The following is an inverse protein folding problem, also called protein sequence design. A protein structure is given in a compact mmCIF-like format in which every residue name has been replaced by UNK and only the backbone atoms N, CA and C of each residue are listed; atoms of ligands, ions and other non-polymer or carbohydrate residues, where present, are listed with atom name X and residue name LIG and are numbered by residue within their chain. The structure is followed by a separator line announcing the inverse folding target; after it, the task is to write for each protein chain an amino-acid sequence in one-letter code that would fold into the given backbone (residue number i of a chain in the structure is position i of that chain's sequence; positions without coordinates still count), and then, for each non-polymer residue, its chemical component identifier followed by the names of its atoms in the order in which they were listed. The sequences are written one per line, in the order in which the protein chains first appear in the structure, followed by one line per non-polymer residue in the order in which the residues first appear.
data_IF_283333946016
#
_entry.id   IF_283333946016
#
_cell.length_a   1.000
_cell.length_b   1.000
_cell.length_c   1.000
_cell.angle_alpha   90.00
_cell.angle_beta   90.00
_cell.angle_gamma   90.00
#
_symmetry.space_group_name_H-M   'P 1'
#
loop_
_entity.id
_entity.type
_entity.pdbx_description
1 polymer ?
#
# COMPACT_ATOMS: atom_id res chain seq x y z
N UNK A 1 20.90 19.46 9.56
CA UNK A 1 20.24 18.68 8.40
C UNK A 1 20.43 17.44 8.42
N UNK A 2 19.87 16.32 9.46
CA UNK A 2 20.81 15.06 8.96
C UNK A 2 20.18 14.65 7.89
N UNK A 3 21.36 13.61 7.32
CA UNK A 3 21.28 13.31 5.76
C UNK A 3 20.88 11.73 5.99
N UNK A 4 20.47 11.18 7.32
CA UNK A 4 19.50 9.69 7.38
C UNK A 4 18.22 9.67 6.98
N UNK A 5 17.17 10.61 6.51
CA UNK A 5 16.47 10.04 6.37
C UNK A 5 16.04 10.90 4.86
N UNK A 6 17.19 10.91 3.97
CA UNK A 6 16.90 11.10 3.17
C UNK A 6 17.89 10.12 2.37
N UNK A 7 19.00 9.69 2.78
CA UNK A 7 19.26 8.05 2.53
C UNK A 7 18.71 6.84 2.54
N UNK A 8 17.70 7.42 3.61
CA UNK A 8 16.55 5.97 3.42
C UNK A 8 15.58 6.13 2.92
N UNK A 9 15.01 7.08 2.52
CA UNK A 9 13.62 7.40 2.10
C UNK A 9 14.47 6.78 -0.01
N UNK A 10 16.12 7.49 -0.15
CA UNK A 10 16.29 7.10 -1.17
C UNK A 10 16.51 5.47 -1.51
N UNK A 11 17.17 4.75 -0.13
CA UNK A 11 17.31 3.00 -0.36
C UNK A 11 15.91 2.70 -0.21
N UNK A 12 14.55 3.38 0.13
CA UNK A 12 13.02 2.70 0.19
C UNK A 12 12.49 2.59 -1.26
N UNK A 13 13.01 4.11 -2.10
CA UNK A 13 12.45 4.48 -3.38
C UNK A 13 13.77 2.95 -4.38
N UNK A 14 14.75 2.40 -4.12
CA UNK A 14 15.59 1.91 -4.87
C UNK A 14 15.30 0.43 -4.51
N UNK A 15 15.05 -0.16 -3.35
CA UNK A 15 14.42 -1.37 -3.10
C UNK A 15 12.87 -1.74 -4.20
N UNK A 16 12.11 -0.53 -4.15
CA UNK A 16 11.27 -1.16 -5.44
C UNK A 16 11.57 -1.35 -6.27
N UNK A 17 12.74 -0.80 -6.89
CA UNK A 17 13.08 -1.10 -8.32
C UNK A 17 13.91 -2.54 -8.25
N UNK A 18 14.66 -2.42 -7.18
CA UNK A 18 15.71 -3.66 -7.01
C UNK A 18 14.58 -4.78 -6.97
N UNK A 19 13.48 -4.77 -6.29
CA UNK A 19 12.37 -5.68 -6.26
C UNK A 19 11.53 -6.08 -7.94
N UNK A 20 12.20 -5.37 -8.48
CA UNK A 20 11.18 -5.60 -10.36
C UNK A 20 12.97 -6.20 -10.82
N UNK A 21 13.94 -6.14 -10.44
CA UNK A 21 15.21 -6.92 -10.86
C UNK A 21 14.25 -8.69 -11.00
N UNK A 22 14.08 -9.66 -10.50
CA UNK A 22 13.57 -10.70 -10.63
C UNK A 22 12.27 -11.10 -11.51
N UNK A 23 11.65 -9.83 -11.86
CA UNK A 23 10.56 -9.77 -12.49
C UNK A 23 11.49 -9.70 -14.40
N UNK A 24 12.53 -9.05 -14.18
CA UNK A 24 12.98 -9.01 -15.73
C UNK A 24 13.64 -10.07 -16.05
N UNK A 25 14.63 -10.91 -14.80
CA UNK A 25 15.10 -12.04 -15.47
C UNK A 25 13.85 -13.49 -15.71
N UNK A 26 12.62 -13.34 -14.69
CA UNK A 26 12.01 -14.55 -14.87
C UNK A 26 10.73 -14.02 -15.47
N UNK A 27 10.32 -14.06 -17.00
CA UNK A 27 9.29 -13.51 -17.71
C UNK A 27 7.90 -14.04 -16.96
N UNK A 28 7.46 -14.96 -16.15
CA UNK A 28 6.29 -15.38 -15.53
C UNK A 28 6.25 -15.74 -14.59
N UNK A 29 5.58 -15.24 -13.06
CA UNK A 29 5.13 -16.06 -12.00
C UNK A 29 4.43 -16.84 -11.55
N UNK A 30 4.28 -17.75 -11.17
CA UNK A 30 3.05 -18.22 -10.97
C UNK A 30 1.57 -17.59 -9.84
N UNK A 31 0.57 -17.87 -10.06
CA UNK A 31 -0.05 -16.86 -8.99
C UNK A 31 0.06 -17.16 -8.07
N UNK A 32 0.56 -18.31 -7.69
CA UNK A 32 0.57 -18.57 -6.06
C UNK A 32 1.84 -17.90 -5.07
N UNK A 33 2.64 -17.37 -6.54
CA UNK A 33 4.12 -16.57 -6.23
C UNK A 33 4.11 -15.24 -5.75
N UNK A 34 2.51 -15.08 -6.76
CA UNK A 34 2.39 -13.51 -6.62
C UNK A 34 1.38 -13.69 -5.24
N UNK A 35 0.42 -14.35 -4.93
CA UNK A 35 -0.27 -14.51 -3.59
C UNK A 35 0.98 -13.91 -2.55
N UNK A 36 1.85 -14.91 -2.60
CA UNK A 36 2.52 -15.01 -1.31
C UNK A 36 3.53 -13.47 -1.16
N UNK A 37 3.42 -13.17 -2.45
CA UNK A 37 4.63 -11.85 -2.82
C UNK A 37 3.47 -10.48 -2.00
N UNK A 38 2.29 -10.66 -2.65
CA UNK A 38 1.36 -9.59 -2.11
C UNK A 38 0.82 -9.95 -0.88
N UNK A 39 0.22 -11.26 0.12
CA UNK A 39 -0.08 -11.42 1.41
C UNK A 39 1.73 -10.69 2.11
N UNK A 40 2.70 -10.89 2.01
CA UNK A 40 4.00 -10.51 2.64
C UNK A 40 4.07 -9.04 2.95
N UNK A 41 3.84 -8.28 1.73
CA UNK A 41 3.63 -7.03 1.63
C UNK A 41 2.43 -6.70 2.15
N UNK A 42 1.39 -7.28 2.60
CA UNK A 42 0.25 -6.33 3.09
C UNK A 42 0.82 -6.61 4.81
N UNK A 43 0.87 -7.61 4.69
CA UNK A 43 1.54 -8.28 6.42
C UNK A 43 2.40 -7.03 6.82
N UNK A 44 3.40 -6.64 6.05
CA UNK A 44 4.91 -5.69 6.32
C UNK A 44 3.48 -4.39 6.59
N UNK A 45 2.54 -3.83 5.73
CA UNK A 45 2.09 -3.05 5.63
C UNK A 45 1.55 -2.56 6.65
N UNK A 46 0.34 -4.18 7.83
CA UNK A 46 0.07 -3.45 8.63
C UNK A 46 0.55 -4.17 9.92
N UNK A 47 1.62 -4.39 9.70
CA UNK A 47 2.51 -4.19 11.41
C UNK A 47 2.92 -2.92 11.12
N UNK A 48 3.51 -2.05 10.20
CA UNK A 48 3.99 -1.13 10.51
C UNK A 48 2.82 -0.17 11.10
N UNK A 49 1.62 -0.22 10.04
CA UNK A 49 0.24 0.68 10.64
C UNK A 49 0.12 0.55 12.22
N UNK A 50 0.28 -0.88 12.24
CA UNK A 50 -0.16 -1.07 14.43
C UNK A 50 0.90 -0.81 14.93
N UNK A 51 2.24 -1.00 14.79
CA UNK A 51 3.14 -0.81 15.62
C UNK A 51 4.11 0.54 15.65
N UNK A 52 3.74 1.20 14.51
CA UNK A 52 5.01 2.35 14.29
C UNK A 52 3.89 3.46 14.34
N UNK A 53 2.42 3.31 13.72
CA UNK A 53 1.91 4.62 13.56
C UNK A 53 0.46 4.60 15.00
N UNK A 54 -0.68 3.36 14.99
CA UNK A 54 -1.51 3.58 15.72
C UNK A 54 -1.14 3.34 17.36
N UNK A 55 -0.04 2.41 17.63
CA UNK A 55 0.18 2.12 19.11
C UNK A 55 0.78 4.25 19.55
N UNK A 56 1.51 4.47 18.69
CA UNK A 56 1.87 6.05 18.93
C UNK A 56 0.90 7.05 19.08
N UNK A 57 -0.11 6.55 17.63
CA UNK A 57 -1.13 7.58 18.10
C UNK A 57 -2.19 7.86 18.53
N UNK A 58 -2.09 6.64 19.51
CA UNK A 58 -3.21 6.37 20.63
C UNK A 58 -2.70 7.05 22.56
N UNK A 59 -0.66 7.16 21.97
CA UNK A 59 -0.58 7.19 23.42
C UNK A 59 0.02 9.56 22.82
N UNK A 60 -0.13 9.85 21.72
CA UNK A 60 -0.02 11.23 21.71
C UNK A 60 -1.13 11.48 21.64
N UNK A 61 -2.47 11.41 21.00
CA UNK A 61 -3.68 11.78 20.64
C UNK A 61 -4.90 11.15 21.33
N UNK A 62 -4.63 10.19 22.00
CA UNK A 62 -5.64 9.44 22.75
C UNK A 62 -6.47 8.19 21.71
N UNK A 63 -7.19 7.82 22.25
CA UNK A 63 -8.25 6.51 21.49
C UNK A 63 -9.14 7.08 20.66
N UNK A 64 -9.56 7.90 20.68
CA UNK A 64 -11.04 8.88 20.09
C UNK A 64 -10.49 9.16 18.77
N UNK A 65 -9.13 10.56 19.15
CA UNK A 65 -8.27 10.68 17.85
C UNK A 65 -7.54 10.02 16.92
N UNK A 66 -7.24 8.51 17.71
CA UNK A 66 -6.62 7.86 16.85
C UNK A 66 -7.92 7.08 15.81
N UNK A 67 -8.74 6.87 16.93
CA UNK A 67 -10.26 6.27 15.77
C UNK A 67 -10.40 6.99 14.58
N UNK A 68 -10.61 7.98 15.06
CA UNK A 68 -11.02 9.43 13.81
C UNK A 68 -10.58 9.46 12.52
N UNK A 69 -9.13 9.59 13.15
CA UNK A 69 -7.89 9.27 11.83
C UNK A 69 -7.70 8.22 11.27
N UNK A 70 -7.56 7.05 11.54
CA UNK A 70 -7.77 6.00 11.13
C UNK A 70 -9.15 5.75 10.24
N UNK A 71 -10.67 5.98 10.60
CA UNK A 71 -11.39 5.83 9.73
C UNK A 71 -11.26 6.73 8.92
N UNK A 72 -11.06 8.17 9.19
CA UNK A 72 -10.73 9.23 7.82
C UNK A 72 -9.50 9.00 6.43
N UNK A 73 -8.87 8.19 7.02
CA UNK A 73 -7.57 7.59 6.57
C UNK A 73 -8.57 6.14 5.45
N UNK A 74 -9.55 5.42 5.98
CA UNK A 74 -10.21 4.47 5.26
C UNK A 74 -11.00 4.93 3.69
N UNK A 75 -12.14 5.87 4.82
CA UNK A 75 -12.48 6.59 3.73
C UNK A 75 -12.24 6.96 2.54
N UNK A 76 -10.68 8.06 2.90
CA UNK A 76 -10.15 8.70 1.62
C UNK A 76 -9.73 7.80 0.81
N UNK A 77 -8.84 6.28 1.06
CA UNK A 77 -8.84 5.25 0.70
C UNK A 77 -10.12 4.87 -0.55
N UNK A 78 -11.31 4.88 0.54
CA UNK A 78 -11.88 4.38 -0.64
C UNK A 78 -12.28 5.11 -1.55
N UNK A 79 -12.83 6.12 -1.22
CA UNK A 79 -12.70 7.73 -2.40
C UNK A 79 -11.91 7.77 -3.40
N UNK A 80 -10.81 7.05 -2.98
CA UNK A 80 -9.75 7.57 -4.16
C UNK A 80 -9.82 5.92 -5.29
N UNK A 81 -10.18 4.83 -4.38
CA UNK A 81 -10.49 3.74 -5.50
C UNK A 81 -11.66 4.03 -5.86
N UNK A 82 -12.69 4.61 -5.52
CA UNK A 82 -13.52 4.90 -6.84
C UNK A 82 -13.81 5.80 -7.65
N UNK A 83 -13.04 6.84 -7.93
CA UNK A 83 -12.15 7.58 -8.71
C UNK A 83 -11.28 7.38 -9.61
N UNK A 84 -10.49 6.14 -9.74
CA UNK A 84 -9.56 4.87 -10.10
C UNK A 84 -10.48 3.68 -10.89
N UNK A 85 -10.17 4.02 -12.55
CA UNK A 85 -11.31 2.75 -13.40
C UNK A 85 -10.17 1.92 -13.34
N UNK A 86 -10.20 0.45 -12.70
CA UNK A 86 -9.29 -0.64 -12.60
C UNK A 86 -10.48 -1.72 -13.08
N UNK A 87 -9.43 -2.55 -13.28
CA UNK A 87 -9.87 -3.75 -13.91
C UNK A 87 -9.16 -4.89 -13.08
N UNK A 88 -10.68 -5.80 -12.37
CA UNK A 88 -10.18 -6.66 -11.68
C UNK A 88 -10.97 -7.76 -12.50
N UNK A 89 -9.83 -8.82 -12.17
CA UNK A 89 -9.74 -10.15 -13.37
C UNK A 89 -10.98 -11.01 -12.85
N UNK A 90 -11.36 -10.86 -11.40
CA UNK A 90 -12.42 -11.53 -10.75
C UNK A 90 -13.57 -10.62 -10.65
N UNK A 91 -13.60 -9.37 -10.86
CA UNK A 91 -14.66 -8.64 -10.10
C UNK A 91 -15.21 -7.89 -11.09
N UNK A 92 -14.26 -8.06 -12.11
CA UNK A 92 -14.97 -7.21 -13.68
C UNK A 92 -14.52 -5.86 -13.66
N UNK A 93 -14.83 -4.60 -13.63
CA UNK A 93 -14.92 -3.25 -14.08
C UNK A 93 -15.35 -2.49 -12.85
N UNK A 94 -14.40 -2.17 -12.13
CA UNK A 94 -14.58 -1.20 -10.92
C UNK A 94 -14.50 0.57 -10.90
N UNK A 95 -15.71 0.63 -10.73
CA UNK A 95 -15.25 2.68 -10.74
C UNK A 95 -16.00 3.23 -11.98
N UNK A 96 -16.48 4.33 -12.28
CA UNK A 96 -17.24 4.94 -12.99
C UNK A 96 -16.77 4.44 -14.69
N UNK A 97 -17.84 4.20 -15.58
CA UNK A 97 -17.38 3.53 -16.88
C UNK A 97 -16.24 4.65 -17.56
N UNK A 98 -15.55 4.61 -17.81
CA UNK A 98 -14.77 5.76 -19.20
C UNK A 98 -15.79 5.67 -20.42
N UNK A 99 -16.03 6.56 -21.05
CA UNK A 99 -16.49 6.67 -22.22
C UNK A 99 -16.13 6.43 -23.73
N UNK A 100 -14.69 5.92 -23.08
CA UNK A 100 -14.11 6.36 -24.03
C UNK A 100 -13.88 4.72 -24.66
N UNK A 101 -14.15 3.74 -24.74
CA UNK A 101 -13.86 2.45 -25.85
C UNK A 101 -15.21 2.35 -26.55
#
# INVERSE_FOLDING_TARGET
MDIIPIAASLLAGLSTWAGTLPFMLRRQFSDDAMDTMGGFSAGIMLAETAFRLLIPSIRIGGHLTAALWLMADDIFLHIIARFIPHFNPVAGLEGPESKVF
#
